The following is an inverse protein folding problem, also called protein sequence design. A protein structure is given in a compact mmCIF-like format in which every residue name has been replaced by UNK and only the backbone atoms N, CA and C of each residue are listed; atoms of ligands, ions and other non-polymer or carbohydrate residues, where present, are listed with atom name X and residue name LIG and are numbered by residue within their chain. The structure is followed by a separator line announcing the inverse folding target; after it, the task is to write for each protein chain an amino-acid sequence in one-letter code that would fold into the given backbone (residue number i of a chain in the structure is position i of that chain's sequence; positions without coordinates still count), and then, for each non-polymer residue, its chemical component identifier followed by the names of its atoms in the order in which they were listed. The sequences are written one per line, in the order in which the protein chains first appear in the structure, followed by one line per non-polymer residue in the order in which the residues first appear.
data_IF_974593410933
#
_entry.id   IF_974593410933
#
_cell.length_a   1.000
_cell.length_b   1.000
_cell.length_c   1.000
_cell.angle_alpha   90.00
_cell.angle_beta   90.00
_cell.angle_gamma   90.00
#
_symmetry.space_group_name_H-M   'P 1'
#
loop_
_entity.id
_entity.type
_entity.pdbx_description
1 polymer ?
#
# COMPACT_ATOMS: atom_id res chain seq x y z
N UNK A 1 -22.93 -13.31 -80.93
CA UNK A 1 -24.26 -12.92 -79.79
C UNK A 1 -23.63 -13.06 -78.49
N UNK A 2 -23.66 -12.13 -77.38
CA UNK A 2 -22.82 -12.27 -76.02
C UNK A 2 -23.31 -13.18 -75.21
N UNK A 3 -22.71 -13.47 -74.57
CA UNK A 3 -22.63 -14.15 -73.09
C UNK A 3 -21.22 -14.03 -72.41
N UNK A 4 -21.77 -12.81 -71.62
CA UNK A 4 -20.76 -12.68 -69.93
C UNK A 4 -20.73 -13.73 -69.28
N UNK A 5 -19.92 -14.13 -68.35
CA UNK A 5 -19.92 -14.80 -67.25
C UNK A 5 -18.20 -14.97 -66.81
N UNK A 6 -17.69 -13.88 -65.93
CA UNK A 6 -17.07 -14.31 -64.54
C UNK A 6 -15.51 -14.69 -65.09
N UNK A 7 -14.66 -13.87 -64.63
CA UNK A 7 -13.50 -13.40 -64.51
C UNK A 7 -12.75 -12.50 -64.12
N UNK A 8 -13.32 -11.81 -62.81
CA UNK A 8 -12.95 -10.71 -61.94
C UNK A 8 -12.10 -11.45 -61.14
N UNK A 9 -11.44 -12.08 -61.66
CA UNK A 9 -10.19 -12.29 -60.44
C UNK A 9 -9.45 -11.56 -59.96
N UNK A 10 -9.58 -10.72 -58.85
CA UNK A 10 -9.21 -10.07 -57.77
C UNK A 10 -7.38 -10.73 -57.32
N UNK A 11 -6.91 -10.01 -58.43
CA UNK A 11 -5.15 -10.71 -58.09
C UNK A 11 -4.83 -10.12 -56.74
N UNK A 12 -4.84 -10.47 -55.30
CA UNK A 12 -4.90 -10.30 -53.82
C UNK A 12 -2.94 -10.41 -53.76
N UNK A 13 -2.71 -9.09 -52.91
CA UNK A 13 -1.53 -8.85 -53.20
C UNK A 13 -0.91 -10.15 -52.42
N UNK A 14 0.11 -10.72 -52.19
CA UNK A 14 0.77 -11.48 -51.01
C UNK A 14 0.82 -11.13 -49.93
N UNK A 15 0.92 -9.69 -49.17
CA UNK A 15 0.15 -9.37 -47.83
C UNK A 15 -1.01 -10.15 -47.84
N UNK A 16 -2.72 -9.22 -48.16
CA UNK A 16 -3.78 -9.89 -48.19
C UNK A 16 -3.99 -11.36 -48.19
N UNK A 17 -3.47 -12.45 -48.85
CA UNK A 17 -3.78 -13.46 -48.86
C UNK A 17 -2.69 -13.78 -47.16
N UNK A 18 -1.80 -13.45 -46.77
CA UNK A 18 -1.64 -13.52 -45.45
C UNK A 18 -1.74 -12.96 -44.42
N UNK A 19 -3.20 -12.00 -44.52
CA UNK A 19 -3.96 -11.62 -43.70
C UNK A 19 -4.89 -12.12 -43.53
N UNK A 20 -5.19 -12.93 -44.78
CA UNK A 20 -6.82 -13.63 -44.50
C UNK A 20 -6.55 -14.81 -43.73
N UNK A 21 -5.03 -15.61 -44.18
CA UNK A 21 -5.34 -16.71 -43.76
C UNK A 21 -4.76 -16.61 -41.87
N UNK A 22 -4.15 -15.44 -41.76
CA UNK A 22 -4.24 -14.87 -40.44
C UNK A 22 -5.72 -15.09 -39.69
N UNK A 23 -6.57 -14.37 -40.57
CA UNK A 23 -7.83 -13.73 -39.81
C UNK A 23 -8.85 -15.41 -39.87
N UNK A 24 -8.61 -16.24 -40.96
CA UNK A 24 -9.02 -17.41 -40.50
C UNK A 24 -8.86 -18.28 -39.62
N UNK A 25 -7.32 -18.29 -39.54
CA UNK A 25 -6.88 -19.00 -38.42
C UNK A 25 -7.43 -18.67 -36.91
N UNK A 26 -7.45 -17.48 -36.23
CA UNK A 26 -7.97 -16.64 -35.89
C UNK A 26 -9.53 -17.05 -35.41
N UNK A 27 -10.07 -16.65 -36.35
CA UNK A 27 -11.68 -17.29 -36.30
C UNK A 27 -11.63 -18.63 -35.54
N UNK A 28 -10.81 -19.78 -36.24
CA UNK A 28 -11.28 -20.97 -36.17
C UNK A 28 -10.43 -21.22 -34.32
N UNK A 29 -9.37 -20.64 -34.28
CA UNK A 29 -9.14 -20.73 -32.65
C UNK A 29 -10.26 -20.22 -31.55
N UNK A 30 -11.25 -19.07 -32.32
CA UNK A 30 -11.79 -18.42 -31.63
C UNK A 30 -13.12 -19.12 -31.41
N UNK A 31 -13.58 -20.11 -32.62
CA UNK A 31 -14.86 -20.41 -32.51
C UNK A 31 -14.50 -22.09 -31.61
N UNK A 32 -12.95 -22.40 -31.60
CA UNK A 32 -12.83 -23.51 -30.61
C UNK A 32 -13.21 -22.99 -29.00
N UNK A 33 -12.82 -22.10 -28.77
CA UNK A 33 -13.32 -21.51 -27.19
C UNK A 33 -14.43 -21.40 -27.12
N UNK A 34 -15.86 -20.85 -27.98
CA UNK A 34 -16.93 -20.47 -28.18
C UNK A 34 -17.69 -22.00 -27.77
N UNK A 35 -17.16 -23.45 -28.51
CA UNK A 35 -17.41 -24.47 -28.24
C UNK A 35 -17.16 -24.91 -26.85
N UNK A 36 -15.99 -24.51 -26.18
CA UNK A 36 -15.84 -25.17 -24.84
C UNK A 36 -16.47 -24.66 -23.67
N UNK A 37 -16.82 -22.88 -24.03
CA UNK A 37 -17.80 -22.37 -23.25
C UNK A 37 -18.95 -22.86 -23.27
N UNK A 38 -19.76 -22.83 -24.62
CA UNK A 38 -21.29 -23.45 -24.58
C UNK A 38 -20.69 -25.00 -24.20
N UNK A 39 -20.37 -25.78 -24.56
CA UNK A 39 -20.49 -26.87 -23.84
C UNK A 39 -20.38 -27.11 -22.17
N UNK A 40 -19.46 -26.14 -21.53
CA UNK A 40 -19.30 -25.51 -20.40
C UNK A 40 -20.86 -25.64 -19.80
N UNK A 41 -21.67 -24.01 -20.49
CA UNK A 41 -22.67 -23.35 -19.98
C UNK A 41 -23.87 -24.47 -19.92
N UNK A 42 -24.23 -25.99 -21.17
CA UNK A 42 -24.77 -26.60 -20.95
C UNK A 42 -24.51 -28.00 -19.84
N UNK A 43 -23.27 -28.31 -19.74
CA UNK A 43 -23.16 -28.85 -18.78
C UNK A 43 -23.31 -28.68 -17.55
N UNK A 44 -23.31 -27.16 -17.13
CA UNK A 44 -23.17 -26.92 -15.55
C UNK A 44 -24.33 -26.56 -15.12
N UNK A 45 -25.88 -26.68 -15.61
CA UNK A 45 -26.66 -26.91 -15.51
C UNK A 45 -27.13 -27.88 -14.74
N UNK A 46 -26.72 -29.00 -14.88
CA UNK A 46 -27.01 -30.26 -14.47
C UNK A 46 -26.34 -30.32 -12.96
N UNK A 47 -25.32 -29.29 -12.82
CA UNK A 47 -24.53 -29.43 -11.31
C UNK A 47 -25.63 -28.91 -9.88
N UNK A 48 -25.87 -30.18 -9.26
CA UNK A 48 -26.63 -29.59 -8.25
C UNK A 48 -25.65 -29.45 -6.85
N UNK A 49 -25.39 -28.16 -6.38
CA UNK A 49 -24.98 -27.19 -5.01
C UNK A 49 -24.17 -25.78 -5.42
N UNK A 50 -24.32 -25.02 -4.58
CA UNK A 50 -24.37 -23.93 -5.15
C UNK A 50 -22.74 -23.41 -4.51
N UNK A 51 -22.00 -24.17 -4.14
CA UNK A 51 -20.69 -24.22 -4.00
C UNK A 51 -19.73 -24.69 -5.33
N UNK A 52 -20.11 -26.09 -5.43
CA UNK A 52 -19.52 -26.76 -6.84
C UNK A 52 -19.48 -26.02 -7.59
N UNK A 53 -21.09 -25.27 -8.34
CA UNK A 53 -21.30 -24.38 -9.61
C UNK A 53 -20.52 -23.28 -9.19
N UNK A 54 -20.18 -22.50 -8.17
CA UNK A 54 -19.61 -21.37 -7.95
C UNK A 54 -17.86 -21.24 -8.16
N UNK A 55 -17.02 -22.10 -7.63
CA UNK A 55 -16.48 -22.73 -7.62
C UNK A 55 -15.67 -23.19 -9.10
N UNK A 56 -16.32 -24.05 -10.20
CA UNK A 56 -15.89 -24.15 -11.26
C UNK A 56 -16.28 -23.32 -12.06
N UNK A 57 -17.36 -22.48 -11.87
CA UNK A 57 -17.32 -21.45 -12.71
C UNK A 57 -16.48 -20.03 -13.06
N UNK A 58 -15.58 -19.96 -11.33
CA UNK A 58 -14.58 -19.08 -10.97
C UNK A 58 -13.25 -19.84 -11.63
N UNK A 59 -12.89 -21.46 -11.98
CA UNK A 59 -11.86 -21.80 -12.68
C UNK A 59 -12.23 -21.60 -14.00
N UNK A 60 -13.24 -22.16 -14.36
CA UNK A 60 -12.98 -21.68 -15.87
C UNK A 60 -13.10 -20.23 -16.17
N UNK A 61 -13.64 -19.29 -15.67
CA UNK A 61 -13.43 -17.58 -15.60
C UNK A 61 -12.03 -17.53 -15.85
N UNK A 62 -10.71 -18.16 -15.05
CA UNK A 62 -9.60 -18.28 -15.14
C UNK A 62 -8.67 -18.83 -16.03
N UNK A 63 -9.11 -19.90 -16.65
CA UNK A 63 -8.93 -21.01 -18.07
C UNK A 63 -8.92 -19.79 -19.37
N UNK A 64 -10.80 -19.52 -19.33
CA UNK A 64 -10.70 -18.57 -20.12
C UNK A 64 -10.15 -17.15 -20.27
N UNK A 65 -9.97 -16.64 -19.05
CA UNK A 65 -9.01 -15.58 -19.39
C UNK A 65 -7.71 -15.87 -20.00
N UNK A 66 -6.85 -17.14 -19.41
CA UNK A 66 -5.53 -17.64 -19.90
C UNK A 66 -5.46 -17.54 -21.01
N UNK A 67 -6.58 -18.31 -21.59
CA UNK A 67 -6.67 -18.96 -22.75
C UNK A 67 -6.98 -17.98 -23.43
N UNK A 68 -7.16 -17.29 -23.62
CA UNK A 68 -7.78 -15.34 -24.08
C UNK A 68 -6.38 -14.95 -24.56
N UNK A 69 -5.78 -14.45 -23.27
CA UNK A 69 -4.18 -14.34 -23.23
C UNK A 69 -3.86 -15.17 -23.76
N UNK A 70 -3.22 -16.11 -24.29
CA UNK A 70 -2.51 -17.29 -24.87
C UNK A 70 -2.96 -16.68 -26.30
N UNK A 71 -3.76 -17.07 -27.08
CA UNK A 71 -4.89 -16.76 -28.59
C UNK A 71 -4.17 -15.56 -28.58
N UNK A 72 -4.38 -14.12 -28.29
CA UNK A 72 -4.47 -12.59 -27.97
C UNK A 72 -2.30 -12.95 -28.43
N UNK A 73 -1.72 -13.43 -27.55
CA UNK A 73 -0.09 -13.51 -28.19
C UNK A 73 0.10 -14.17 -29.26
N UNK A 74 -0.44 -15.73 -29.67
CA UNK A 74 -0.12 -15.99 -30.50
C UNK A 74 -0.46 -15.39 -31.93
N UNK A 75 -1.86 -14.78 -31.59
CA UNK A 75 -1.68 -14.16 -33.09
C UNK A 75 -1.75 -12.46 -32.93
N UNK A 76 -0.76 -12.08 -32.19
CA UNK A 76 -0.27 -10.73 -31.91
C UNK A 76 -0.04 -9.59 -32.91
N UNK A 77 0.77 -10.47 -33.88
CA UNK A 77 0.77 -10.15 -35.47
C UNK A 77 -0.51 -9.47 -36.34
N UNK A 78 -1.11 -10.15 -36.41
CA UNK A 78 -2.88 -10.09 -36.48
C UNK A 78 -3.59 -8.78 -36.06
N UNK A 79 -3.96 -8.83 -34.96
CA UNK A 79 -4.10 -8.21 -34.27
C UNK A 79 -3.81 -6.86 -34.30
N UNK A 80 -2.58 -6.91 -34.05
CA UNK A 80 -1.81 -5.14 -34.67
C UNK A 80 -1.67 -4.90 -35.89
N UNK A 81 -2.29 -5.36 -36.89
CA UNK A 81 -2.46 -5.24 -37.98
C UNK A 81 -3.86 -4.84 -38.30
N UNK A 82 -4.52 -5.64 -37.78
CA UNK A 82 -6.35 -4.98 -36.89
C UNK A 82 -6.23 -3.60 -36.74
N UNK A 83 -5.64 -3.47 -35.50
CA UNK A 83 -5.76 -2.37 -34.74
C UNK A 83 -4.94 -1.22 -35.11
N UNK A 84 -3.91 -1.39 -36.21
CA UNK A 84 -3.43 -0.65 -36.88
C UNK A 84 -4.34 -0.10 -38.18
N UNK A 85 -5.36 -0.93 -39.13
CA UNK A 85 -6.59 -0.59 -40.25
C UNK A 85 -7.34 -0.13 -39.01
N UNK A 86 -7.69 -0.30 -38.17
CA UNK A 86 -8.84 0.11 -37.57
C UNK A 86 -8.53 1.44 -36.88
N UNK A 87 -7.08 1.88 -36.54
CA UNK A 87 -6.87 3.35 -35.86
C UNK A 87 -6.81 4.12 -37.53
N UNK A 88 -6.52 3.54 -38.50
CA UNK A 88 -6.73 4.49 -39.61
C UNK A 88 -7.76 4.84 -40.42
N UNK A 89 -9.02 3.90 -40.08
CA UNK A 89 -10.48 3.65 -40.42
C UNK A 89 -10.76 4.78 -39.51
N UNK A 90 -10.59 4.50 -38.05
CA UNK A 90 -11.24 5.38 -37.57
C UNK A 90 -10.68 7.21 -37.11
N UNK A 91 -9.46 7.02 -37.58
CA UNK A 91 -9.18 8.71 -38.12
C UNK A 91 -9.50 9.54 -38.97
N UNK A 92 -10.19 8.02 -40.17
CA UNK A 92 -10.64 8.63 -41.15
C UNK A 92 -12.68 8.88 -41.25
N UNK A 93 -12.59 8.37 -39.88
CA UNK A 93 -14.60 7.96 -39.82
C UNK A 93 -14.96 9.76 -38.66
N UNK A 94 -13.47 10.37 -38.52
CA UNK A 94 -13.51 11.27 -36.98
C UNK A 94 -13.60 10.71 -36.10
N UNK A 95 -12.74 11.21 -35.28
CA UNK A 95 -12.53 10.32 -33.72
C UNK A 95 -13.34 10.46 -32.99
N UNK A 96 -14.33 9.87 -32.58
CA UNK A 96 -15.49 9.63 -31.38
C UNK A 96 -15.21 10.92 -29.95
N UNK A 97 -15.11 11.77 -30.22
CA UNK A 97 -14.53 12.88 -28.95
C UNK A 97 -15.23 12.63 -27.96
N UNK A 98 -16.68 12.60 -28.04
CA UNK A 98 -17.59 11.95 -26.90
C UNK A 98 -17.28 10.77 -26.24
N UNK A 99 -16.98 9.75 -26.42
CA UNK A 99 -16.57 8.29 -25.70
C UNK A 99 -14.59 8.73 -25.01
N UNK A 100 -14.28 9.23 -25.67
CA UNK A 100 -13.48 10.04 -24.65
C UNK A 100 -13.79 11.04 -23.78
N UNK A 101 -14.49 11.78 -23.91
CA UNK A 101 -15.11 12.81 -22.93
C UNK A 101 -16.04 11.94 -21.83
N UNK A 102 -16.80 10.50 -22.41
CA UNK A 102 -17.80 10.24 -21.37
C UNK A 102 -16.86 9.16 -20.27
N UNK A 103 -15.67 8.54 -21.32
CA UNK A 103 -14.66 7.59 -20.48
C UNK A 103 -14.07 8.43 -19.33
N UNK A 104 -13.90 10.13 -19.71
CA UNK A 104 -13.57 10.53 -18.67
C UNK A 104 -13.84 11.36 -17.44
N UNK A 105 -15.43 11.10 -17.96
CA UNK A 105 -16.06 11.99 -16.52
C UNK A 105 -16.73 10.68 -15.70
N UNK A 106 -16.86 9.41 -16.40
CA UNK A 106 -17.01 8.24 -15.32
C UNK A 106 -15.89 7.99 -14.85
N UNK A 107 -14.44 8.53 -15.57
CA UNK A 107 -13.52 8.59 -14.30
C UNK A 107 -13.06 9.29 -13.06
N UNK A 108 -13.77 10.53 -13.72
CA UNK A 108 -13.69 11.63 -12.55
C UNK A 108 -14.77 11.39 -11.37
N UNK A 109 -15.86 11.15 -11.95
CA UNK A 109 -16.92 11.12 -10.74
C UNK A 109 -16.65 9.78 -9.92
N UNK A 110 -16.22 8.59 -10.63
CA UNK A 110 -16.10 7.47 -9.71
C UNK A 110 -14.39 7.62 -8.77
N UNK A 111 -13.49 8.71 -8.96
CA UNK A 111 -12.37 9.09 -8.08
C UNK A 111 -13.14 10.08 -7.48
N UNK A 112 -13.86 11.23 -8.24
CA UNK A 112 -14.82 11.81 -6.54
C UNK A 112 -15.39 11.31 -5.94
N UNK A 113 -16.37 10.19 -5.85
CA UNK A 113 -16.98 9.14 -5.30
C UNK A 113 -16.29 8.53 -4.28
N UNK A 114 -15.24 7.85 -4.53
CA UNK A 114 -13.80 7.39 -3.52
C UNK A 114 -13.89 8.22 -2.74
N UNK A 115 -13.04 9.39 -3.97
CA UNK A 115 -12.33 10.28 -1.97
C UNK A 115 -13.83 11.03 -1.39
N UNK A 116 -15.14 11.21 -1.80
CA UNK A 116 -15.55 11.43 -0.52
C UNK A 116 -16.06 10.43 0.37
N UNK A 117 -16.31 8.80 -0.15
CA UNK A 117 -16.38 7.57 1.13
C UNK A 117 -15.05 7.66 1.96
N UNK A 118 -13.92 7.95 0.97
CA UNK A 118 -12.77 8.02 2.06
C UNK A 118 -12.88 8.85 3.45
N UNK A 119 -12.79 9.84 2.57
CA UNK A 119 -13.09 11.42 3.83
C UNK A 119 -14.04 11.31 4.60
N UNK A 120 -15.39 10.63 4.65
CA UNK A 120 -16.51 10.50 5.22
C UNK A 120 -15.83 10.22 6.86
N UNK A 121 -15.16 9.16 7.18
CA UNK A 121 -15.06 9.07 8.49
C UNK A 121 -14.09 10.16 8.99
N UNK A 122 -13.53 10.38 8.77
CA UNK A 122 -12.49 11.75 9.17
C UNK A 122 -13.29 12.97 9.06
N UNK A 123 -14.36 13.45 8.46
CA UNK A 123 -15.24 14.37 8.29
C UNK A 123 -16.22 14.32 9.59
N UNK A 124 -16.57 12.49 9.73
CA UNK A 124 -17.51 12.44 10.95
C UNK A 124 -16.57 12.32 12.20
N UNK A 125 -15.21 11.72 12.58
CA UNK A 125 -14.29 12.11 13.16
C UNK A 125 -14.49 13.80 13.78
N UNK A 126 -13.87 14.44 12.73
CA UNK A 126 -13.86 16.00 12.88
C UNK A 126 -15.23 16.58 13.43
N UNK A 127 -16.18 16.04 13.02
CA UNK A 127 -17.65 17.17 13.46
C UNK A 127 -18.01 16.55 14.66
N UNK A 128 -17.99 15.02 15.09
CA UNK A 128 -18.13 14.41 16.77
C UNK A 128 -16.98 14.67 17.72
N UNK A 129 -15.92 15.11 17.40
CA UNK A 129 -15.57 16.28 18.43
C UNK A 129 -15.38 17.34 18.69
N UNK A 130 -16.35 18.09 18.43
CA UNK A 130 -17.25 19.47 18.46
C UNK A 130 -18.20 19.42 18.52
N UNK A 131 -18.94 18.17 18.76
CA UNK A 131 -20.32 17.86 19.45
C UNK A 131 -20.35 17.81 21.28
N UNK A 132 -21.46 18.65 21.86
CA UNK A 132 -21.52 18.82 23.44
C UNK A 132 -21.93 17.19 23.42
N UNK A 133 -21.66 16.40 25.12
CA UNK A 133 -21.98 15.36 25.13
C UNK A 133 -23.57 14.99 25.25
N UNK A 134 -24.90 16.19 25.38
CA UNK A 134 -26.48 15.92 24.87
C UNK A 134 -26.21 15.27 23.62
N UNK A 135 -25.58 15.47 22.55
CA UNK A 135 -25.55 15.31 21.36
C UNK A 135 -24.99 13.22 20.48
N UNK A 136 -24.28 13.58 21.47
CA UNK A 136 -23.28 11.77 21.31
C UNK A 136 -23.87 11.00 22.38
N UNK A 137 -24.75 10.04 22.05
CA UNK A 137 -25.43 9.26 23.26
C UNK A 137 -26.01 7.90 22.05
N UNK A 138 -25.51 6.90 22.91
CA UNK A 138 -26.35 5.80 22.26
C UNK A 138 -27.89 5.90 22.29
N UNK A 139 -28.49 5.54 21.34
CA UNK A 139 -29.58 5.71 20.59
C UNK A 139 -30.38 7.01 19.58
N UNK A 140 -28.89 7.96 19.59
CA UNK A 140 -29.90 9.20 18.73
C UNK A 140 -29.17 9.23 17.60
N UNK A 141 -29.88 9.36 16.88
CA UNK A 141 -29.59 9.66 15.15
C UNK A 141 -28.37 10.59 14.96
N UNK A 142 -27.08 10.37 14.83
CA UNK A 142 -26.24 11.51 15.57
C UNK A 142 -26.23 12.07 13.72
N UNK A 143 -26.26 13.74 14.19
CA UNK A 143 -26.54 15.03 12.73
C UNK A 143 -25.45 14.93 12.24
N UNK A 144 -25.41 14.96 11.36
CA UNK A 144 -23.88 15.06 10.13
C UNK A 144 -23.03 16.52 10.61
N UNK A 145 -23.83 17.35 10.99
CA UNK A 145 -22.96 18.56 11.40
C UNK A 145 -23.46 18.80 13.34
N UNK A 146 -22.94 19.32 13.99
CA UNK A 146 -22.45 19.81 15.37
C UNK A 146 -23.82 20.71 15.39
N UNK A 147 -25.47 20.03 16.19
CA UNK A 147 -26.24 21.40 16.54
C UNK A 147 -25.71 22.64 17.14
N UNK A 148 -24.73 22.39 18.43
CA UNK A 148 -23.80 23.64 18.96
C UNK A 148 -22.23 23.07 18.71
N UNK A 149 -21.41 24.04 18.46
CA UNK A 149 -20.23 23.58 18.42
C UNK A 149 -19.68 23.93 20.32
N UNK A 150 -18.64 22.87 20.34
CA UNK A 150 -18.43 22.93 21.77
C UNK A 150 -17.07 22.40 21.72
N UNK A 151 -15.80 22.82 22.19
CA UNK A 151 -14.49 22.44 22.69
C UNK A 151 -14.29 21.59 23.91
N UNK A 152 -15.68 21.07 24.93
CA UNK A 152 -15.61 20.57 25.71
C UNK A 152 -15.17 18.92 25.56
N UNK A 153 -14.56 18.56 24.83
CA UNK A 153 -14.33 16.96 24.66
C UNK A 153 -12.95 17.48 24.29
N UNK A 154 -12.18 18.39 24.32
CA UNK A 154 -10.62 18.90 24.04
C UNK A 154 -10.30 19.25 25.20
N UNK A 155 -11.23 19.47 25.83
CA UNK A 155 -10.91 20.17 27.56
C UNK A 155 -10.90 18.98 28.43
N UNK A 156 -11.88 18.19 28.12
CA UNK A 156 -12.01 16.97 29.35
C UNK A 156 -10.88 16.31 28.89
N UNK A 157 -10.96 15.63 27.75
CA UNK A 157 -9.58 15.09 27.18
C UNK A 157 -8.24 15.43 28.05
N UNK A 158 -7.84 17.01 27.94
CA UNK A 158 -6.81 17.15 28.26
C UNK A 158 -6.60 17.41 30.40
N UNK A 159 -7.83 18.02 30.83
CA UNK A 159 -8.31 17.37 31.88
C UNK A 159 -8.20 15.51 32.58
N UNK A 160 -8.39 15.38 32.14
CA UNK A 160 -8.15 13.59 32.05
C UNK A 160 -7.00 13.22 31.94
N UNK A 161 -6.54 13.74 31.11
CA UNK A 161 -4.72 13.17 30.59
C UNK A 161 -3.82 13.97 32.18
N UNK A 162 -4.47 15.08 32.55
CA UNK A 162 -3.37 16.13 33.35
C UNK A 162 -4.11 15.28 34.92
N UNK A 163 -5.23 14.32 35.25
CA UNK A 163 -6.05 14.41 36.27
C UNK A 163 -5.86 12.68 36.58
N UNK A 164 -5.54 12.16 36.03
CA UNK A 164 -5.13 10.30 36.08
C UNK A 164 -3.02 10.71 37.21
N UNK A 165 -2.79 11.84 37.27
CA UNK A 165 -2.09 12.31 38.22
C UNK A 165 -2.40 12.10 39.51
N UNK A 166 -1.58 11.01 40.20
CA UNK A 166 -0.96 10.80 41.37
C UNK A 166 0.52 11.81 40.65
N UNK A 167 1.05 12.32 41.72
CA UNK A 167 2.41 13.55 41.68
C UNK A 167 3.70 13.42 40.19
N UNK A 168 3.10 11.90 39.34
CA UNK A 168 4.02 12.06 38.28
C UNK A 168 3.55 12.02 36.51
N UNK A 169 2.92 12.71 36.72
CA UNK A 169 1.40 12.80 35.29
C UNK A 169 2.52 13.40 34.23
N UNK A 170 2.55 12.68 33.44
CA UNK A 170 3.13 12.47 31.92
C UNK A 170 2.12 13.46 31.22
N UNK A 171 2.67 14.76 30.79
CA UNK A 171 2.12 15.81 30.06
C UNK A 171 1.71 15.84 28.41
N UNK A 172 0.71 15.86 27.66
CA UNK A 172 0.68 15.80 26.82
C UNK A 172 1.98 15.92 25.65
N UNK A 173 2.64 17.28 25.62
CA UNK A 173 4.01 17.47 25.17
C UNK A 173 4.71 16.02 25.16
N UNK A 174 4.55 15.48 26.26
CA UNK A 174 5.98 14.81 26.60
C UNK A 174 5.37 13.58 25.98
N UNK A 175 3.79 13.14 25.93
CA UNK A 175 3.28 11.80 24.79
C UNK A 175 4.00 12.50 23.36
N UNK A 176 3.73 13.29 23.34
CA UNK A 176 4.22 13.67 21.56
C UNK A 176 5.30 13.79 21.43
N UNK A 177 6.45 14.11 22.36
CA UNK A 177 8.01 14.24 22.63
C UNK A 177 8.26 12.46 22.47
N UNK A 178 8.24 11.71 22.95
CA UNK A 178 8.20 10.21 22.93
C UNK A 178 7.90 9.47 22.03
N UNK A 179 6.49 9.69 21.52
CA UNK A 179 6.30 9.06 20.10
C UNK A 179 7.01 9.56 19.01
N UNK A 180 7.52 10.98 18.94
CA UNK A 180 8.12 11.77 17.53
C UNK A 180 10.00 10.61 17.92
N UNK A 181 10.51 10.74 19.38
CA UNK A 181 11.29 10.48 19.88
C UNK A 181 11.62 9.05 19.18
N UNK A 182 11.05 8.12 19.84
CA UNK A 182 10.67 6.88 19.97
C UNK A 182 10.67 6.27 18.29
N UNK A 183 9.93 7.21 17.53
CA UNK A 183 9.84 6.95 15.86
C UNK A 183 10.93 7.14 15.21
N UNK A 184 11.50 8.79 15.66
CA UNK A 184 12.85 9.05 14.72
C UNK A 184 13.71 8.14 15.10
N UNK A 185 14.57 7.82 16.55
CA UNK A 185 15.55 7.01 16.34
C UNK A 185 14.84 5.89 15.94
N UNK A 186 14.30 4.97 16.15
CA UNK A 186 13.84 3.69 15.41
C UNK A 186 14.37 4.04 14.49
N UNK A 187 13.59 4.45 13.50
CA UNK A 187 13.44 5.27 12.39
C UNK A 187 15.18 4.98 11.42
N UNK A 188 15.80 5.86 12.07
CA UNK A 188 16.87 6.27 11.96
C UNK A 188 17.96 4.97 12.02
N UNK A 189 17.95 4.13 13.34
CA UNK A 189 18.69 2.87 13.08
C UNK A 189 18.16 1.90 12.08
N UNK A 190 17.09 1.49 12.17
CA UNK A 190 16.19 0.68 11.44
C UNK A 190 17.08 0.60 9.55
N UNK A 191 17.01 2.14 9.27
CA UNK A 191 17.46 2.35 7.76
C UNK A 191 19.41 2.43 7.70
N UNK A 192 19.90 2.66 9.25
CA UNK A 192 21.46 2.26 9.13
C UNK A 192 21.57 0.75 8.98
N UNK A 193 21.03 -0.24 9.37
CA UNK A 193 20.84 -1.21 9.49
C UNK A 193 20.30 -1.75 8.29
N UNK A 194 19.29 -1.30 7.71
CA UNK A 194 18.93 -2.06 6.60
C UNK A 194 19.29 -1.43 5.30
N UNK A 195 19.80 -0.65 5.05
CA UNK A 195 20.49 0.20 3.95
C UNK A 195 22.21 -0.80 3.75
N UNK A 196 22.60 -0.71 5.26
CA UNK A 196 23.96 -1.84 5.16
C UNK A 196 23.67 -3.38 4.80
N UNK A 197 23.14 -3.91 5.59
CA UNK A 197 22.29 -5.10 5.07
C UNK A 197 21.97 -5.33 3.40
N UNK A 198 21.05 -4.25 2.87
CA UNK A 198 20.96 -4.35 1.42
C UNK A 198 21.80 -4.29 0.68
N UNK A 199 22.65 -3.19 1.20
CA UNK A 199 24.10 -3.11 0.51
C UNK A 199 24.83 -4.38 0.13
N UNK A 200 25.40 -5.29 1.68
CA UNK A 200 25.73 -6.35 1.56
C UNK A 200 25.65 -7.36 0.46
N UNK A 201 23.85 -7.72 0.64
CA UNK A 201 23.31 -8.41 -0.27
C UNK A 201 23.95 -8.32 -1.78
N UNK A 202 23.47 -6.95 -2.15
CA UNK A 202 23.54 -6.81 -3.49
C UNK A 202 24.93 -7.01 -4.11
N UNK A 203 26.12 -6.25 -2.98
CA UNK A 203 27.53 -6.12 -2.93
C UNK A 203 28.14 -7.65 -3.60
N UNK A 204 27.77 -8.16 -2.43
CA UNK A 204 28.47 -10.08 -2.12
C UNK A 204 27.66 -10.66 -2.82
N UNK A 205 27.54 -10.93 -4.22
CA UNK A 205 27.04 -11.77 -5.10
C UNK A 205 27.32 -13.51 -4.54
N UNK A 206 27.18 -13.90 -3.55
CA UNK A 206 27.25 -15.65 -3.14
C UNK A 206 26.15 -16.61 -3.63
N UNK A 207 26.58 -17.15 -3.64
CA UNK A 207 25.53 -18.60 -4.48
C UNK A 207 24.25 -18.08 -3.00
N UNK A 208 24.61 -17.96 -1.87
CA UNK A 208 24.02 -18.21 -0.96
C UNK A 208 22.54 -17.08 -0.77
N UNK A 209 22.95 -16.21 -1.80
CA UNK A 209 22.14 -14.99 -1.71
C UNK A 209 20.71 -15.14 -2.06
N UNK A 210 20.20 -15.73 -3.04
CA UNK A 210 18.95 -16.37 -3.11
C UNK A 210 18.38 -17.31 -2.35
N UNK A 211 18.61 -17.73 -1.40
CA UNK A 211 18.61 -18.64 -0.38
C UNK A 211 18.27 -17.78 1.00
N UNK A 212 19.11 -17.30 0.90
CA UNK A 212 19.14 -15.84 2.40
C UNK A 212 17.94 -14.77 2.15
N UNK A 213 17.51 -14.58 0.73
CA UNK A 213 16.30 -13.63 0.14
C UNK A 213 14.83 -14.58 1.07
N UNK A 214 15.19 -15.80 0.42
CA UNK A 214 13.61 -16.62 0.59
C UNK A 214 13.77 -16.92 1.94
N UNK A 215 14.63 -17.23 3.17
CA UNK A 215 14.62 -17.12 4.22
C UNK A 215 13.69 -15.75 4.52
N UNK A 216 14.61 -14.77 4.29
CA UNK A 216 14.18 -13.41 4.58
C UNK A 216 12.66 -13.51 4.34
N UNK A 217 12.23 -13.54 3.25
CA UNK A 217 10.35 -14.00 2.70
C UNK A 217 9.94 -14.66 3.31
N UNK A 218 10.34 -15.59 3.91
CA UNK A 218 9.78 -16.95 5.15
C UNK A 218 9.27 -16.11 6.06
N UNK A 219 10.21 -15.23 6.34
CA UNK A 219 9.99 -14.93 7.90
C UNK A 219 8.88 -13.48 8.21
N UNK A 220 9.17 -12.74 6.71
CA UNK A 220 7.92 -12.07 6.63
C UNK A 220 6.96 -12.73 6.35
N UNK A 221 6.39 -13.98 5.99
CA UNK A 221 5.18 -14.75 6.14
C UNK A 221 4.54 -14.80 7.53
N UNK A 222 5.42 -14.50 8.18
CA UNK A 222 4.91 -15.19 9.78
C UNK A 222 4.41 -13.69 10.64
N UNK A 223 3.33 -13.62 10.80
CA UNK A 223 2.52 -12.06 11.30
C UNK A 223 3.68 -11.56 12.56
N UNK A 224 3.70 -10.55 12.55
CA UNK A 224 4.89 -10.13 13.60
C UNK A 224 4.29 -10.03 15.47
N UNK A 225 2.39 -10.18 15.53
CA UNK A 225 1.84 -10.51 16.37
C UNK A 225 2.07 -12.09 16.65
N UNK A 226 2.26 -12.95 15.77
CA UNK A 226 2.40 -13.97 16.80
C UNK A 226 3.47 -14.21 17.54
N UNK A 227 4.39 -13.65 17.11
CA UNK A 227 5.94 -13.57 17.97
C UNK A 227 5.85 -12.73 18.84
N UNK A 228 5.30 -12.13 19.24
CA UNK A 228 4.62 -11.17 20.48
C UNK A 228 4.90 -11.22 21.93
N UNK A 229 4.38 -13.05 22.25
CA UNK A 229 5.07 -13.38 23.48
C UNK A 229 6.80 -13.90 23.56
N UNK A 230 7.33 -14.39 22.47
CA UNK A 230 8.38 -14.84 22.45
C UNK A 230 9.63 -13.26 22.41
N UNK A 231 8.90 -12.00 21.78
CA UNK A 231 10.14 -10.56 21.82
C UNK A 231 9.51 -10.30 23.42
N UNK A 232 8.19 -10.42 24.00
CA UNK A 232 8.41 -9.98 25.30
C UNK A 232 8.84 -10.57 26.68
N UNK A 233 8.99 -12.18 25.85
CA UNK A 233 9.83 -13.20 26.97
C UNK A 233 11.21 -12.86 27.26
N UNK A 234 11.62 -12.56 25.38
CA UNK A 234 13.57 -11.93 25.55
C UNK A 234 13.51 -10.36 26.55
N UNK A 235 12.56 -9.56 26.00
CA UNK A 235 12.76 -8.10 26.37
C UNK A 235 12.15 -8.15 28.00
N UNK A 236 11.54 -9.10 28.70
CA UNK A 236 11.85 -9.52 30.16
C UNK A 236 13.35 -9.89 31.00
N UNK A 237 13.43 -11.36 30.03
CA UNK A 237 15.01 -11.42 30.50
C UNK A 237 16.04 -10.47 30.32
N UNK A 238 16.05 -9.74 29.37
CA UNK A 238 17.23 -8.97 29.15
C UNK A 238 16.90 -7.39 30.03
N UNK A 239 15.60 -7.72 30.89
CA UNK A 239 15.32 -6.45 31.61
C UNK A 239 15.47 -4.95 31.31
N UNK A 240 15.01 -5.38 30.30
CA UNK A 240 14.54 -4.07 29.26
C UNK A 240 13.17 -3.59 29.44
N UNK A 241 11.77 -4.98 30.17
CA UNK A 241 10.87 -3.80 30.08
C UNK A 241 10.80 -2.29 30.85
N UNK A 242 9.63 -1.27 30.46
CA UNK A 242 9.60 0.19 30.56
C UNK A 242 10.76 0.56 31.09
N UNK A 243 11.75 0.30 29.52
CA UNK A 243 12.71 0.86 29.19
C UNK A 243 12.48 1.61 27.61
N UNK A 244 13.31 2.59 27.45
CA UNK A 244 13.61 2.85 26.20
C UNK A 244 13.47 2.00 24.87
N UNK A 245 14.83 0.71 25.48
CA UNK A 245 15.34 0.33 24.87
C UNK A 245 14.57 -1.41 24.60
N UNK A 246 13.00 -1.73 24.96
CA UNK A 246 12.19 -1.95 24.71
C UNK A 246 11.18 -1.59 23.46
N UNK A 247 11.29 -0.28 23.85
CA UNK A 247 10.51 0.78 22.57
C UNK A 247 11.28 0.64 21.31
N UNK A 248 12.72 0.75 20.94
CA UNK A 248 13.36 0.83 19.74
C UNK A 248 14.12 -0.60 19.38
N UNK A 249 14.76 -1.17 20.29
CA UNK A 249 15.43 -2.13 19.68
C UNK A 249 14.63 -3.22 18.93
N UNK A 250 13.41 -3.51 19.31
CA UNK A 250 12.66 -4.65 18.45
C UNK A 250 12.49 -4.21 17.05
N UNK A 251 12.14 -2.75 16.52
CA UNK A 251 12.22 -2.26 14.91
C UNK A 251 13.39 -2.27 14.56
N UNK A 252 14.74 -2.46 14.66
CA UNK A 252 15.82 -2.31 14.25
C UNK A 252 16.11 -3.28 12.70
N UNK A 253 15.82 -4.84 13.07
CA UNK A 253 15.84 -5.52 12.32
C UNK A 253 14.76 -5.99 11.48
N UNK A 254 14.19 -5.08 11.06
CA UNK A 254 12.86 -4.78 10.07
C UNK A 254 13.35 -5.69 8.76
N UNK A 255 12.63 -7.11 8.79
CA UNK A 255 12.99 -8.44 7.47
C UNK A 255 12.34 -6.74 5.74
N UNK A 256 11.36 -6.61 5.98
CA UNK A 256 11.13 -5.90 4.81
C UNK A 256 11.33 -4.80 4.54
N UNK A 257 12.10 -3.78 5.04
CA UNK A 257 13.45 -2.79 5.09
C UNK A 257 14.51 -3.15 4.89
N UNK A 258 14.84 -4.15 5.20
CA UNK A 258 16.17 -4.73 4.31
C UNK A 258 16.06 -5.45 3.03
N UNK A 259 14.36 -5.69 2.73
CA UNK A 259 14.32 -7.06 1.46
C UNK A 259 14.20 -5.25 0.49
N UNK A 260 13.49 -4.38 1.11
CA UNK A 260 13.25 -3.03 -0.03
C UNK A 260 14.63 -2.28 0.09
N UNK A 261 15.67 -2.23 0.64
CA UNK A 261 16.74 -1.68 -0.02
C UNK A 261 17.69 -2.67 -0.31
N UNK A 262 17.86 -3.77 -0.46
CA UNK A 262 18.34 -5.04 -1.34
C UNK A 262 17.93 -4.74 -2.43
N UNK A 263 16.72 -4.54 -3.03
CA UNK A 263 15.96 -4.45 -4.01
C UNK A 263 16.52 -3.10 -4.58
N UNK A 264 16.63 -1.98 -4.33
CA UNK A 264 16.99 -0.88 -4.66
C UNK A 264 18.02 -0.50 -5.06
N UNK A 265 19.03 -1.75 -4.52
CA UNK A 265 20.86 -1.64 -4.69
C UNK A 265 21.17 -2.65 -6.14
N UNK A 266 19.79 -3.78 -5.87
CA UNK A 266 20.03 -4.67 -7.22
C UNK A 266 19.44 -3.49 -8.37
N UNK A 267 18.55 -2.73 -8.33
CA UNK A 267 18.36 -1.98 -9.71
C UNK A 267 19.92 -1.07 -10.08
N UNK A 268 20.70 -1.29 -9.60
CA UNK A 268 21.42 -0.48 -9.78
C UNK A 268 22.18 -1.02 -10.80
N UNK A 269 22.78 -0.61 -12.13
CA UNK A 269 23.80 -1.20 -13.08
C UNK A 269 24.84 -1.47 -12.77
N UNK A 270 25.48 -2.99 -13.11
CA UNK A 270 26.37 -3.56 -12.66
C UNK A 270 27.87 -2.85 -13.55
N UNK A 271 27.24 -2.06 -14.32
CA UNK A 271 28.40 -1.25 -15.30
C UNK A 271 29.05 0.23 -14.34
N UNK A 272 27.93 0.73 -13.43
CA UNK A 272 28.38 1.65 -12.26
C UNK A 272 29.48 1.30 -11.32
N UNK A 273 29.36 -0.29 -11.13
CA UNK A 273 30.23 -0.56 -10.06
C UNK A 273 31.25 -0.80 -10.63
N UNK A 274 31.63 -1.16 -12.07
CA UNK A 274 32.59 -1.76 -13.12
C UNK A 274 33.62 -0.45 -13.31
N UNK A 275 32.92 0.81 -13.38
CA UNK A 275 33.05 2.15 -13.54
C UNK A 275 33.98 2.82 -12.59
N UNK A 276 33.18 2.97 -11.46
CA UNK A 276 33.45 3.19 -10.00
C UNK A 276 34.98 2.63 -9.50
N UNK A 277 35.22 1.22 -9.97
CA UNK A 277 36.72 0.70 -9.79
C UNK A 277 37.84 1.01 -10.49
N UNK A 278 37.52 1.57 -12.09
CA UNK A 278 38.32 1.89 -13.26
C UNK A 278 38.73 3.29 -12.75
N UNK A 279 37.51 4.15 -11.69
CA UNK A 279 37.91 5.31 -11.12
C UNK A 279 38.91 5.89 -9.75
N UNK A 280 39.25 3.85 -9.42
CA UNK A 280 40.16 4.16 -8.03
C UNK A 280 39.05 3.78 -7.16
N UNK A 281 37.90 3.99 -6.99
CA UNK A 281 36.84 4.15 -5.68
C UNK A 281 37.15 2.46 -4.86
N UNK A 282 37.20 2.75 -3.36
CA UNK A 282 37.68 1.73 -2.89
C UNK A 282 35.34 0.97 -2.88
N UNK A 283 35.57 -0.43 -2.37
CA UNK A 283 34.21 -0.61 -2.30
C UNK A 283 32.93 0.10 -0.81
N UNK A 284 33.83 1.01 -0.18
CA UNK A 284 32.94 2.06 0.70
C UNK A 284 33.26 3.15 0.37
N UNK A 285 33.86 3.74 -0.28
CA UNK A 285 33.94 4.74 -1.01
C UNK A 285 32.76 5.35 -2.67
N UNK A 286 33.02 3.85 -3.10
CA UNK A 286 31.64 3.54 -3.98
C UNK A 286 30.34 3.63 -3.28
N UNK A 287 29.75 2.99 -2.29
CA UNK A 287 29.12 2.82 -0.79
C UNK A 287 28.58 4.01 -0.84
N UNK A 288 29.25 5.28 -0.37
CA UNK A 288 28.98 6.07 0.04
C UNK A 288 28.77 7.24 -0.68
N UNK A 289 29.62 7.45 -1.89
CA UNK A 289 29.43 8.25 -2.92
C UNK A 289 28.76 8.01 -3.90
N UNK A 290 28.36 7.27 -4.61
CA UNK A 290 27.74 6.50 -5.87
C UNK A 290 26.42 5.72 -5.32
N UNK A 291 26.30 4.38 -4.68
CA UNK A 291 25.29 3.75 -4.34
C UNK A 291 24.38 4.69 -3.31
N UNK A 292 25.13 4.84 -1.96
CA UNK A 292 23.71 6.08 -1.80
C UNK A 292 22.92 6.30 -2.15
N UNK A 293 23.66 7.37 -2.93
CA UNK A 293 22.81 8.84 -3.70
C UNK A 293 21.80 8.49 -4.74
N UNK A 294 22.49 7.56 -5.53
CA UNK A 294 21.87 6.70 -6.29
C UNK A 294 20.45 5.80 -5.91
N UNK A 295 19.90 5.88 -4.95
CA UNK A 295 19.25 5.13 -4.12
C UNK A 295 18.64 5.86 -3.16
N UNK A 296 18.13 7.53 -2.91
CA UNK A 296 18.67 7.98 -1.98
C UNK A 296 16.97 8.05 -1.95
N UNK A 297 16.01 8.33 -3.06
CA UNK A 297 14.41 7.87 -3.31
C UNK A 297 13.85 6.86 -2.54
N UNK A 298 14.32 5.55 -2.63
CA UNK A 298 14.30 4.47 -2.17
C UNK A 298 14.50 4.05 -0.43
N UNK A 299 15.51 5.06 0.37
CA UNK A 299 15.90 5.42 1.40
C UNK A 299 14.92 6.05 2.07
N UNK A 300 15.11 7.26 1.35
CA UNK A 300 13.65 8.08 2.18
C UNK A 300 11.87 7.72 2.48
N UNK A 301 11.39 6.68 0.98
CA UNK A 301 10.63 5.83 1.05
C UNK A 301 10.46 4.51 2.41
N UNK A 302 11.35 4.21 2.23
CA UNK A 302 11.77 3.17 3.87
C UNK A 302 11.73 4.12 4.90
N UNK A 303 12.33 4.98 4.88
CA UNK A 303 12.02 6.11 6.58
C UNK A 303 10.80 6.91 6.57
N UNK A 304 10.29 6.91 5.63
CA UNK A 304 8.57 7.36 5.82
C UNK A 304 7.78 6.15 6.24
N UNK A 305 7.97 5.12 5.38
CA UNK A 305 7.98 3.79 5.97
C UNK A 305 8.01 3.08 6.98
N UNK A 306 8.76 2.84 7.84
CA UNK A 306 9.35 2.83 8.95
C UNK A 306 8.91 3.92 10.01
N UNK A 307 8.89 4.77 9.74
CA UNK A 307 8.50 6.06 10.70
C UNK A 307 7.01 6.11 10.79
N UNK A 308 5.84 5.71 10.11
CA UNK A 308 4.56 5.32 10.17
C UNK A 308 4.21 4.12 11.05
N UNK A 309 5.42 3.21 10.87
CA UNK A 309 4.91 1.51 11.51
C UNK A 309 5.45 2.24 13.16
N UNK A 310 6.52 2.60 13.18
CA UNK A 310 7.24 3.16 14.63
C UNK A 310 6.11 3.94 15.24
N UNK A 311 5.37 5.17 14.69
CA UNK A 311 4.50 5.95 15.29
C UNK A 311 3.58 5.38 15.23
N UNK A 312 2.53 4.70 14.87
CA UNK A 312 1.51 3.53 14.68
C UNK A 312 1.21 2.34 15.43
N UNK A 313 2.91 2.31 16.26
CA UNK A 313 2.79 1.00 16.96
C UNK A 313 1.96 1.30 18.50
N UNK A 314 0.98 0.49 18.76
CA UNK A 314 0.34 0.33 19.22
C UNK A 314 0.10 -1.00 20.34
N UNK A 315 0.42 -2.23 20.11
CA UNK A 315 0.51 -3.68 20.69
C UNK A 315 1.38 -3.60 21.57
N UNK A 316 2.87 -3.23 20.68
CA UNK A 316 3.92 -3.65 21.16
C UNK A 316 4.03 -2.64 22.54
N UNK A 317 4.50 -1.62 22.32
CA UNK A 317 4.55 -0.45 23.31
C UNK A 317 3.56 -0.83 24.44
N UNK A 318 2.27 -0.78 24.62
CA UNK A 318 1.51 -1.21 25.54
C UNK A 318 1.63 -2.62 26.11
N UNK A 319 2.45 -3.53 25.75
CA UNK A 319 2.49 -5.04 26.08
C UNK A 319 3.98 -4.81 26.97
N UNK A 320 4.90 -3.89 26.61
CA UNK A 320 5.69 -3.31 27.26
C UNK A 320 6.92 -2.42 28.50
N UNK A 321 5.80 -1.78 28.61
CA UNK A 321 5.63 -0.28 28.80
C UNK A 321 4.68 -0.51 29.79
N UNK A 322 4.74 -0.28 31.41
CA UNK A 322 3.99 -0.13 32.66
C UNK A 322 3.23 1.30 33.09
N UNK A 323 1.45 1.23 32.80
CA UNK A 323 0.99 2.14 32.91
C UNK A 323 1.26 3.39 33.62
N UNK A 324 1.85 3.15 35.13
CA UNK A 324 1.91 3.87 35.95
C UNK A 324 3.73 4.22 36.23
N UNK A 325 4.32 4.08 35.33
CA UNK A 325 5.71 3.75 35.91
C UNK A 325 6.58 4.51 34.72
N UNK A 326 5.77 4.38 33.77
CA UNK A 326 6.99 4.58 32.42
C UNK A 326 6.72 6.03 31.68
N UNK A 327 8.03 6.50 31.82
CA UNK A 327 8.28 8.21 31.11
C UNK A 327 7.85 8.44 29.69
N UNK A 328 8.19 6.96 29.26
CA UNK A 328 8.53 6.84 28.01
C UNK A 328 7.16 6.33 27.08
N UNK A 329 6.31 6.62 27.71
CA UNK A 329 4.24 6.42 26.92
C UNK A 329 4.22 7.18 25.67
N UNK A 330 3.92 6.84 24.90
CA UNK A 330 3.63 7.12 23.68
C UNK A 330 2.57 7.79 23.24
N UNK A 331 2.04 8.32 22.39
CA UNK A 331 0.94 8.70 21.95
C UNK A 331 -0.58 7.73 21.50
N UNK A 332 -0.25 6.70 20.82
CA UNK A 332 -1.10 5.86 20.49
C UNK A 332 -1.10 4.88 21.54
N UNK A 333 -0.14 4.45 22.85
CA UNK A 333 -0.70 4.06 24.14
C UNK A 333 -1.92 4.99 24.82
N UNK A 334 -1.76 6.56 24.76
CA UNK A 334 -2.51 7.62 25.29
C UNK A 334 -3.66 7.13 24.78
N UNK A 335 -3.89 7.16 23.66
CA UNK A 335 -5.12 7.02 22.36
C UNK A 335 -6.05 5.62 23.06
N UNK A 336 -4.89 4.42 22.86
CA UNK A 336 -5.45 3.17 23.93
C UNK A 336 -6.37 3.31 25.40
N UNK A 337 -5.40 3.74 26.25
CA UNK A 337 -5.65 4.42 27.12
C UNK A 337 -7.31 4.69 26.95
N UNK A 338 -7.84 5.57 26.64
CA UNK A 338 -8.86 6.85 26.35
C UNK A 338 -9.76 6.11 25.50
N UNK A 339 -9.59 4.84 24.79
CA UNK A 339 -10.76 4.45 24.25
C UNK A 339 -11.26 3.18 25.04
N UNK A 340 -10.48 2.46 25.85
CA UNK A 340 -10.59 1.44 26.64
C UNK A 340 -11.23 1.97 28.19
N UNK A 341 -11.20 3.25 28.58
CA UNK A 341 -11.55 3.84 29.49
C UNK A 341 -13.36 3.90 29.64
N UNK A 342 -13.56 3.40 30.68
CA UNK A 342 -15.13 3.23 31.32
C UNK A 342 -15.41 4.01 32.00
N UNK A 343 -15.03 5.19 31.98
CA UNK A 343 -15.36 6.28 32.40
C UNK A 343 -13.76 7.72 32.22
N UNK A 344 -14.38 9.05 32.05
CA UNK A 344 -13.29 10.10 31.83
C UNK A 344 -12.96 10.80 32.89
N UNK A 345 -14.69 11.54 33.03
CA UNK A 345 -15.60 12.18 34.01
C UNK A 345 -15.38 11.76 35.58
N UNK A 346 -14.85 12.48 36.22
CA UNK A 346 -15.14 11.89 37.44
C UNK A 346 -16.53 12.30 38.23
N UNK A 347 -17.00 11.12 38.26
CA UNK A 347 -18.73 11.48 38.74
C UNK A 347 -19.59 11.17 37.75
N UNK A 348 -19.27 11.02 36.58
CA UNK A 348 -20.01 10.42 35.69
C UNK A 348 -19.57 9.09 34.77
N UNK A 349 -20.35 8.15 34.99
CA UNK A 349 -20.19 7.21 34.18
C UNK A 349 -20.41 7.17 32.96
N UNK A 350 -19.99 7.92 32.00
CA UNK A 350 -20.11 8.79 30.64
C UNK A 350 -18.83 8.33 29.72
N UNK A 351 -18.81 7.46 28.88
CA UNK A 351 -17.72 7.49 27.83
C UNK A 351 -17.93 8.11 26.89
N UNK A 352 -18.12 9.33 26.28
CA UNK A 352 -18.64 9.88 25.48
C UNK A 352 -17.86 9.92 24.18
N UNK A 353 -18.25 9.35 23.07
CA UNK A 353 -17.66 8.91 21.87
C UNK A 353 -16.76 10.41 21.13
N UNK A 354 -17.47 11.22 22.06
CA UNK A 354 -17.23 12.88 21.35
C UNK A 354 -15.24 12.97 22.11
N UNK A 355 -14.75 12.51 22.90
CA UNK A 355 -13.77 12.51 23.53
C UNK A 355 -12.73 11.65 23.08
N UNK A 356 -13.06 10.77 22.40
CA UNK A 356 -12.41 9.52 21.54
C UNK A 356 -12.09 10.18 20.52
N UNK A 357 -12.74 10.52 19.57
CA UNK A 357 -13.03 11.54 18.69
C UNK A 357 -11.85 12.49 18.60
N UNK A 358 -11.87 13.32 19.86
CA UNK A 358 -10.72 14.18 19.67
C UNK A 358 -9.61 13.87 20.11
N UNK A 359 -9.13 12.47 20.62
CA UNK A 359 -7.93 11.72 21.20
C UNK A 359 -7.41 11.86 19.76
N UNK A 360 -8.00 11.09 18.70
CA UNK A 360 -7.72 10.71 17.49
C UNK A 360 -7.78 11.83 16.73
N UNK A 361 -7.97 13.07 16.32
CA UNK A 361 -7.36 14.04 15.82
C UNK A 361 -6.36 14.58 16.30
N UNK A 362 -6.08 14.87 17.70
CA UNK A 362 -4.76 14.89 18.64
C UNK A 362 -3.99 14.00 17.67
N UNK A 363 -3.86 12.54 17.34
CA UNK A 363 -3.15 11.93 17.90
C UNK A 363 -2.80 11.58 16.06
N UNK A 364 -3.82 12.07 15.01
CA UNK A 364 -3.38 12.07 14.05
C UNK A 364 -2.81 13.53 13.51
N UNK A 365 -2.62 14.65 13.74
CA UNK A 365 -2.62 16.01 13.47
C UNK A 365 -0.70 15.80 13.25
N UNK A 366 0.18 15.06 14.02
CA UNK A 366 1.34 15.21 13.43
C UNK A 366 1.74 14.43 12.12
N UNK A 367 0.84 13.38 12.19
CA UNK A 367 1.31 12.44 10.85
C UNK A 367 0.83 13.64 9.70
N UNK A 368 -0.48 14.36 9.73
CA UNK A 368 -0.93 14.98 8.64
C UNK A 368 0.35 15.87 8.59
N UNK A 369 1.17 16.71 9.47
CA UNK A 369 2.27 17.41 9.28
C UNK A 369 3.34 17.14 8.30
N UNK A 370 4.01 16.01 9.09
CA UNK A 370 5.01 14.83 8.54
C UNK A 370 4.50 14.59 6.85
N UNK A 371 3.54 14.30 6.38
CA UNK A 371 3.11 14.28 4.92
C UNK A 371 3.16 15.15 4.22
N UNK A 372 2.58 16.52 4.86
CA UNK A 372 2.83 17.65 4.11
C UNK A 372 4.06 17.86 3.51
N UNK A 373 5.10 17.48 4.52
CA UNK A 373 6.41 18.27 4.56
C UNK A 373 6.73 17.06 3.56
N UNK A 374 6.93 16.04 3.85
CA UNK A 374 7.26 15.15 2.75
C UNK A 374 6.55 14.61 1.67
N UNK A 375 5.43 15.05 1.18
CA UNK A 375 4.59 14.54 0.12
C UNK A 375 5.63 14.59 -1.10
N UNK A 376 6.29 15.88 -1.64
CA UNK A 376 6.97 16.39 -2.63
C UNK A 376 8.05 14.82 -3.08
N UNK A 377 8.78 14.82 -1.98
CA UNK A 377 9.63 13.52 -1.87
C UNK A 377 9.16 11.97 -2.07
N UNK A 378 7.85 11.56 -1.76
CA UNK A 378 7.42 10.79 -1.88
C UNK A 378 6.77 10.46 -3.05
N UNK A 379 6.30 11.71 -3.54
CA UNK A 379 5.60 12.12 -5.15
C UNK A 379 7.32 11.46 -6.23
N UNK A 380 8.09 12.38 -5.95
CA UNK A 380 8.79 12.13 -6.97
C UNK A 380 9.66 10.31 -6.85
N UNK A 381 9.46 10.17 -5.64
CA UNK A 381 10.45 8.53 -5.51
C UNK A 381 8.75 7.74 -6.63
N UNK A 382 7.96 7.89 -6.65
CA UNK A 382 7.15 6.94 -6.98
C UNK A 382 6.71 7.63 -8.94
N UNK A 383 6.93 8.48 -8.89
CA UNK A 383 7.61 9.06 -10.81
C UNK A 383 8.63 8.61 -11.34
N UNK A 384 9.73 7.95 -10.70
CA UNK A 384 10.61 7.49 -11.25
C UNK A 384 10.51 5.95 -11.76
N UNK A 385 9.62 5.61 -11.74
CA UNK A 385 9.08 3.97 -11.95
C UNK A 385 8.06 4.17 -13.18
N UNK A 386 7.54 5.10 -13.39
CA UNK A 386 6.52 5.46 -14.58
C UNK A 386 7.41 5.61 -15.43
N UNK A 387 8.52 6.68 -15.32
CA UNK A 387 9.00 6.72 -16.60
C UNK A 387 9.79 5.48 -17.44
N UNK A 388 10.11 4.84 -16.76
CA UNK A 388 10.99 3.48 -17.63
C UNK A 388 9.74 2.25 -18.31
N UNK A 389 8.71 2.87 -18.35
CA UNK A 389 7.47 2.14 -19.07
C UNK A 389 7.18 2.74 -20.42
N UNK A 390 7.45 3.87 -20.43
CA UNK A 390 7.20 4.26 -21.85
C UNK A 390 7.83 4.41 -23.22
N UNK A 391 9.12 2.83 -22.82
CA UNK A 391 10.05 2.34 -24.41
C UNK A 391 9.76 1.56 -24.24
N UNK A 392 9.40 0.80 -25.90
CA UNK A 392 9.29 -0.76 -26.08
C UNK A 392 8.36 -0.57 -27.20
#
# INVERSE_FOLDING_TARGET
MKKINDRSQLQFNKSEIRFIKRKNNYKKDEEKLTQIITKYDQVSIYWSGFFKKNFIKFYLSIFIYIFKKYLNIKNRKYLKTIESRSKKTLKLAGDFWYKRIFLNLSTYSAILIMFIFLLFPFYWMLMTSFKPYSEVKPNILESLWPKEWSLQAYKDMFKYINAEGNQDSISIPRFFFNSLFVASISTILQLVVSVLAGFAIYNWRTKLNPLLLIIIFSIMMVPAESLLLGRYWITVQMQWKDTLMALIVPFIGNVFTIYLMSNAFYDLSKDLKRASKVDGLNTFQYFLKIAIPAVSGAIITAGIISFIDSWNAVLWPITVMDKDSGQWRTIPMLLYSIMYSNGIIPGEQLNPNNIKMAACIISILPMVVIFLLFQKWIIRGLSRQGSNGSKG
#
